data_IF_389751679234
#
_entry.id   IF_389751679234
#
_cell.length_a   1.000
_cell.length_b   1.000
_cell.length_c   1.000
_cell.angle_alpha   90.00
_cell.angle_beta   90.00
_cell.angle_gamma   90.00
#
_symmetry.space_group_name_H-M   'P 1'
#
loop_
_entity.id
_entity.type
_entity.pdbx_description
1 polymer ?
#
# COMPACT_ATOMS: atom_id res chain seq x y z
N UNK A 1 24.41 12.83 13.02
CA UNK A 1 23.98 11.65 12.73
C UNK A 1 22.96 11.15 11.91
N UNK A 2 23.20 10.23 11.23
CA UNK A 2 22.47 9.25 10.30
C UNK A 2 21.29 9.83 10.75
N UNK A 3 20.01 9.53 9.68
CA UNK A 3 18.73 9.30 9.81
C UNK A 3 18.45 7.86 9.92
N UNK A 4 17.38 7.44 11.26
CA UNK A 4 16.94 6.21 11.32
C UNK A 4 15.90 6.18 10.61
N UNK A 5 15.84 5.48 10.08
CA UNK A 5 14.64 4.85 9.58
C UNK A 5 14.21 3.41 9.80
N UNK A 6 12.80 3.15 9.54
CA UNK A 6 12.36 1.92 9.72
C UNK A 6 12.57 0.66 9.47
N UNK A 7 12.94 -0.24 9.48
CA UNK A 7 13.59 -1.60 8.96
C UNK A 7 12.49 -1.74 7.81
N UNK A 8 13.31 -2.74 6.77
CA UNK A 8 11.99 -3.07 5.43
C UNK A 8 11.32 -4.04 6.28
N UNK A 9 9.75 -4.16 6.35
CA UNK A 9 8.74 -4.83 6.84
C UNK A 9 7.65 -5.62 6.19
N UNK A 10 8.06 -5.02 4.57
CA UNK A 10 6.73 -5.47 3.74
C UNK A 10 8.12 -6.68 2.93
N UNK A 11 7.46 -7.11 1.45
CA UNK A 11 8.21 -8.30 0.68
C UNK A 11 9.19 -7.93 0.34
N UNK A 12 10.10 -8.77 0.03
CA UNK A 12 11.12 -8.80 -0.53
C UNK A 12 11.07 -9.90 -2.49
N UNK A 13 11.72 -9.20 -3.19
CA UNK A 13 11.38 -10.48 -4.13
C UNK A 13 13.07 -10.56 -5.04
N UNK A 14 13.44 -11.20 -5.86
CA UNK A 14 14.61 -11.63 -6.41
C UNK A 14 14.34 -12.30 -7.95
N UNK A 15 15.26 -11.57 -8.60
CA UNK A 15 15.97 -11.94 -9.97
C UNK A 15 17.33 -12.94 -10.12
N UNK A 16 17.10 -13.83 -10.31
CA UNK A 16 18.24 -14.62 -10.30
C UNK A 16 19.26 -14.63 -11.71
N UNK A 17 18.06 -13.96 -12.92
CA UNK A 17 19.06 -13.44 -14.00
C UNK A 17 20.15 -12.30 -13.82
N UNK A 18 19.53 -11.45 -12.58
CA UNK A 18 20.68 -10.08 -12.26
C UNK A 18 21.56 -10.76 -11.20
N UNK A 19 21.15 -11.47 -10.46
CA UNK A 19 21.45 -11.81 -8.92
C UNK A 19 21.40 -11.16 -7.98
N UNK A 20 19.93 -10.22 -7.95
CA UNK A 20 19.72 -8.86 -7.24
C UNK A 20 18.50 -9.52 -6.60
N UNK A 21 18.63 -8.77 -5.17
CA UNK A 21 17.19 -9.24 -4.28
C UNK A 21 16.75 -7.55 -4.49
N UNK A 22 15.35 -7.12 -4.00
CA UNK A 22 14.43 -5.87 -3.93
C UNK A 22 13.44 -6.01 -2.85
N UNK A 23 13.72 -4.82 -2.34
CA UNK A 23 13.13 -4.53 -1.14
C UNK A 23 13.11 -2.68 -0.87
N UNK A 24 11.84 -2.79 -0.24
CA UNK A 24 11.15 -1.15 -0.10
C UNK A 24 11.90 -0.95 1.76
N UNK A 25 12.24 0.27 1.91
CA UNK A 25 12.62 0.70 3.01
C UNK A 25 11.83 1.86 3.84
N UNK A 26 11.52 1.70 4.98
CA UNK A 26 9.98 2.40 5.95
C UNK A 26 10.74 3.85 6.12
N UNK A 27 9.44 4.14 6.86
CA UNK A 27 9.78 6.09 7.04
C UNK A 27 10.30 6.49 8.06
N UNK A 28 11.08 7.66 8.02
CA UNK A 28 11.97 8.51 8.76
C UNK A 28 12.35 8.03 10.36
N UNK A 29 11.56 7.54 10.82
CA UNK A 29 11.52 7.53 12.05
C UNK A 29 10.51 8.07 12.85
N UNK A 30 10.30 9.54 13.17
CA UNK A 30 9.78 10.64 13.57
C UNK A 30 8.37 10.63 12.36
N UNK A 31 6.95 11.36 12.91
CA UNK A 31 6.36 11.26 12.13
C UNK A 31 6.16 13.29 11.77
N UNK A 32 6.61 13.70 12.85
CA UNK A 32 6.96 15.81 12.65
C UNK A 32 7.95 15.72 11.57
N UNK A 33 7.99 16.15 10.78
CA UNK A 33 9.19 16.13 9.71
C UNK A 33 10.33 17.32 10.12
N UNK A 34 9.80 18.54 11.44
CA UNK A 34 10.62 19.51 11.83
C UNK A 34 11.35 18.92 12.68
N UNK A 35 11.53 17.90 12.89
CA UNK A 35 12.49 17.58 13.86
C UNK A 35 13.64 16.04 13.31
N UNK A 36 13.86 16.70 11.78
CA UNK A 36 14.11 15.68 10.76
C UNK A 36 14.84 16.78 10.03
N UNK A 37 14.28 18.21 9.58
CA UNK A 37 14.91 19.10 8.98
C UNK A 37 16.45 19.19 9.70
N UNK A 38 17.13 20.39 8.55
CA UNK A 38 18.79 20.09 9.00
C UNK A 38 18.41 21.54 8.46
N UNK A 39 18.73 22.85 9.52
CA UNK A 39 18.87 24.07 9.54
C UNK A 39 17.52 24.69 9.46
N UNK A 40 16.79 24.01 9.48
CA UNK A 40 15.57 24.45 9.25
C UNK A 40 14.56 24.32 8.14
N UNK A 41 15.26 23.38 7.34
CA UNK A 41 14.82 23.29 5.67
C UNK A 41 14.59 21.35 5.53
N UNK A 42 13.97 21.34 4.73
CA UNK A 42 13.55 19.79 4.14
C UNK A 42 15.14 19.24 3.80
N UNK A 43 15.18 17.88 4.56
CA UNK A 43 16.23 16.98 4.42
C UNK A 43 16.17 15.72 3.90
N UNK A 44 16.39 15.05 2.76
CA UNK A 44 16.09 13.98 2.23
C UNK A 44 15.65 12.90 2.91
N UNK A 45 16.32 12.49 4.21
CA UNK A 45 16.28 11.89 5.41
C UNK A 45 17.05 10.42 4.39
N UNK A 46 17.60 9.93 3.77
CA UNK A 46 17.83 9.31 2.73
C UNK A 46 18.75 8.17 3.85
N UNK A 47 18.32 6.81 3.69
CA UNK A 47 17.69 6.20 2.68
C UNK A 47 16.08 6.01 3.43
N UNK A 48 15.06 6.45 3.74
CA UNK A 48 13.83 6.40 4.28
C UNK A 48 13.12 6.11 2.57
N UNK A 49 12.03 5.30 2.93
CA UNK A 49 10.81 5.47 1.70
C UNK A 49 12.03 5.01 0.42
N UNK A 50 12.70 3.96 0.34
CA UNK A 50 13.54 3.93 -0.56
C UNK A 50 13.51 2.51 -1.68
N UNK A 51 13.46 2.16 -2.73
CA UNK A 51 13.86 0.95 -3.34
C UNK A 51 15.15 0.60 -3.23
N UNK A 52 15.78 -0.31 -2.45
CA UNK A 52 17.00 -1.08 -2.82
C UNK A 52 17.15 -2.17 -3.71
N UNK A 53 18.23 -2.03 -4.99
CA UNK A 53 18.26 -3.14 -5.41
C UNK A 53 19.83 -3.69 -4.83
N UNK A 54 19.92 -4.94 -4.28
CA UNK A 54 21.22 -5.25 -3.45
C UNK A 54 21.57 -6.60 -4.15
N UNK A 55 23.05 -7.23 -4.03
CA UNK A 55 23.64 -8.59 -4.01
C UNK A 55 22.85 -8.96 -3.33
N UNK A 56 22.62 -10.48 -3.09
CA UNK A 56 22.33 -11.27 -2.21
C UNK A 56 23.48 -11.74 -1.31
N UNK A 57 24.57 -12.24 -1.52
CA UNK A 57 25.96 -12.71 -1.23
C UNK A 57 26.73 -11.76 -0.21
N UNK A 58 26.84 -10.55 -0.81
CA UNK A 58 27.50 -9.50 0.45
C UNK A 58 26.74 -8.47 0.76
N UNK A 59 25.61 -8.05 0.07
CA UNK A 59 24.67 -7.07 0.59
C UNK A 59 25.15 -5.56 -0.24
N UNK A 60 26.06 -5.57 -1.04
CA UNK A 60 26.45 -4.44 -1.87
C UNK A 60 25.09 -3.82 -2.68
N UNK A 61 24.97 -2.70 -2.79
CA UNK A 61 23.75 -2.02 -3.61
C UNK A 61 24.23 -1.75 -5.04
N UNK A 62 23.19 -2.23 -6.11
CA UNK A 62 23.40 -2.02 -7.42
C UNK A 62 22.91 -0.54 -7.35
N UNK A 63 21.79 -0.33 -7.31
CA UNK A 63 21.21 1.01 -7.13
C UNK A 63 20.17 1.30 -6.45
N UNK A 64 19.51 2.42 -5.94
CA UNK A 64 18.71 2.77 -5.09
C UNK A 64 17.49 4.14 -5.73
N UNK A 65 16.33 3.90 -5.51
CA UNK A 65 15.36 5.16 -5.83
C UNK A 65 14.71 5.26 -4.59
N UNK A 66 14.96 6.42 -4.32
CA UNK A 66 14.07 6.55 -2.85
C UNK A 66 12.54 7.24 -3.51
N UNK A 67 11.53 6.77 -3.55
CA UNK A 67 10.09 7.36 -3.59
C UNK A 67 9.60 8.79 -3.35
N UNK A 68 9.90 8.75 -2.21
CA UNK A 68 9.50 10.24 -1.34
C UNK A 68 10.75 10.43 -0.35
N UNK A 69 11.56 11.54 -0.96
CA UNK A 69 12.59 12.36 0.23
C UNK A 69 11.33 13.31 0.76
N UNK A 70 12.37 13.43 2.11
CA UNK A 70 11.23 13.97 2.67
C UNK A 70 9.89 13.76 3.35
N UNK A 71 9.56 12.09 3.99
CA UNK A 71 8.24 12.17 4.02
C UNK A 71 7.83 13.16 4.92
N UNK A 72 6.56 12.94 5.16
CA UNK A 72 5.86 14.26 6.10
C UNK A 72 4.04 13.27 6.52
N UNK A 73 3.98 12.17 5.99
CA UNK A 73 3.01 11.90 6.36
C UNK A 73 3.22 9.90 6.79
N UNK A 74 3.72 10.01 7.05
CA UNK A 74 4.18 7.88 6.95
C UNK A 74 4.26 7.24 5.65
N UNK A 75 4.46 7.36 4.78
CA UNK A 75 4.36 6.58 3.60
C UNK A 75 5.50 5.44 3.46
N UNK A 76 5.42 4.39 3.92
CA UNK A 76 6.45 4.18 4.10
C UNK A 76 6.62 3.07 3.22
N UNK A 77 7.58 2.60 2.38
CA UNK A 77 7.97 2.27 1.09
C UNK A 77 7.98 0.61 0.74
N UNK A 78 7.56 0.08 1.75
CA UNK A 78 7.50 -0.88 1.87
C UNK A 78 7.05 -1.90 1.11
N UNK A 79 6.03 -1.78 0.15
CA UNK A 79 4.98 -2.17 -0.51
C UNK A 79 6.38 -3.34 -1.72
N UNK A 80 5.56 -4.75 -1.99
CA UNK A 80 6.11 -5.65 -3.15
C UNK A 80 6.85 -5.14 -4.19
N UNK A 81 7.72 -5.42 -4.42
CA UNK A 81 8.36 -5.12 -5.96
C UNK A 81 8.13 -6.18 -6.71
N UNK A 82 7.03 -5.67 -7.82
CA UNK A 82 6.71 -6.71 -8.54
C UNK A 82 7.20 -6.92 -9.77
N UNK A 83 8.44 -8.31 -10.01
CA UNK A 83 9.53 -7.98 -11.23
C UNK A 83 8.42 -8.56 -12.41
N UNK A 84 8.49 -7.73 -13.42
CA UNK A 84 7.29 -8.05 -14.30
C UNK A 84 8.29 -7.63 -15.59
N UNK A 85 8.44 -8.40 -16.72
CA UNK A 85 8.59 -7.90 -18.38
C UNK A 85 7.87 -7.58 -19.01
N UNK A 86 8.09 -6.19 -19.26
CA UNK A 86 7.48 -5.20 -20.49
C UNK A 86 7.66 -4.89 -21.38
N UNK A 87 7.02 -4.42 -22.51
CA UNK A 87 7.02 -3.50 -23.79
C UNK A 87 6.87 -2.08 -22.99
N UNK A 88 8.00 -1.18 -23.24
CA UNK A 88 7.51 -0.29 -22.82
C UNK A 88 8.59 0.59 -23.98
N UNK A 89 7.99 1.77 -24.26
CA UNK A 89 8.22 2.58 -25.61
C UNK A 89 8.64 2.05 -26.81
N UNK A 90 8.04 0.67 -27.26
CA UNK A 90 8.48 -0.37 -28.23
C UNK A 90 9.48 -0.98 -27.67
N UNK A 91 10.69 -0.86 -26.51
CA UNK A 91 11.35 -2.16 -25.97
C UNK A 91 11.27 -2.90 -25.03
N UNK A 92 11.74 -4.28 -25.01
CA UNK A 92 11.59 -4.64 -24.11
C UNK A 92 12.51 -4.69 -22.99
N UNK A 93 11.59 -4.52 -21.67
CA UNK A 93 12.04 -4.16 -20.37
C UNK A 93 12.00 -5.10 -18.94
N UNK A 94 12.91 -5.29 -18.45
CA UNK A 94 12.95 -5.86 -16.88
C UNK A 94 12.23 -4.97 -15.97
N UNK A 95 11.06 -4.71 -16.12
CA UNK A 95 10.21 -3.87 -15.17
C UNK A 95 10.24 -4.62 -13.46
N UNK A 96 9.82 -3.39 -12.79
CA UNK A 96 9.89 -3.57 -11.60
C UNK A 96 8.78 -2.78 -11.00
N UNK A 97 7.38 -3.35 -10.90
CA UNK A 97 6.47 -2.48 -10.50
C UNK A 97 6.00 -2.59 -8.89
N UNK A 98 5.21 -1.06 -8.57
CA UNK A 98 5.13 -0.96 -7.39
C UNK A 98 3.96 -0.21 -7.24
N UNK A 99 2.63 -0.80 -6.77
CA UNK A 99 1.51 0.15 -5.96
C UNK A 99 1.65 0.24 -4.91
N UNK A 100 2.16 1.60 -3.91
CA UNK A 100 2.78 2.15 -2.98
C UNK A 100 1.79 3.03 -2.16
N UNK A 101 1.98 3.30 -0.86
CA UNK A 101 1.61 3.89 -0.03
C UNK A 101 1.05 5.27 -0.43
N UNK A 102 1.94 5.56 -1.46
CA UNK A 102 1.80 7.05 -2.01
C UNK A 102 0.29 7.24 -2.49
N UNK A 103 0.01 6.39 -3.17
CA UNK A 103 -0.99 6.56 -4.36
C UNK A 103 -0.59 6.69 -5.54
N UNK A 104 0.55 6.46 -5.75
CA UNK A 104 1.36 6.58 -7.14
C UNK A 104 1.69 4.78 -6.89
N UNK A 105 1.20 4.77 -8.66
CA UNK A 105 1.71 3.34 -9.02
C UNK A 105 3.41 3.34 -9.77
N UNK A 106 4.18 2.70 -9.27
CA UNK A 106 5.73 3.11 -9.80
C UNK A 106 5.92 1.76 -11.05
N UNK A 107 6.79 2.40 -12.22
CA UNK A 107 7.74 1.39 -12.96
C UNK A 107 8.74 1.55 -13.30
N UNK A 108 9.54 0.91 -12.46
CA UNK A 108 11.20 1.01 -12.76
C UNK A 108 11.80 0.00 -13.51
N UNK A 109 12.68 0.34 -14.34
CA UNK A 109 13.49 -0.49 -14.97
C UNK A 109 14.34 -0.95 -13.68
N UNK A 110 14.41 -2.71 -13.54
CA UNK A 110 14.71 -3.52 -12.22
C UNK A 110 16.57 -3.70 -12.76
N UNK A 111 16.93 -3.45 -13.68
CA UNK A 111 18.72 -3.64 -14.03
C UNK A 111 19.10 -2.27 -13.27
N UNK A 112 18.32 -1.19 -13.56
CA UNK A 112 19.33 0.04 -13.92
C UNK A 112 18.48 0.74 -12.30
N UNK A 113 17.51 0.63 -11.96
CA UNK A 113 16.95 1.55 -11.29
C UNK A 113 16.30 2.90 -11.72
N UNK A 114 16.07 2.80 -13.45
CA UNK A 114 15.51 3.86 -13.92
C UNK A 114 13.96 4.36 -14.19
N UNK A 115 13.40 5.29 -13.38
CA UNK A 115 11.81 5.03 -12.89
C UNK A 115 11.09 5.64 -14.96
N UNK A 116 10.68 4.77 -14.63
CA UNK A 116 9.66 4.70 -16.21
C UNK A 116 8.34 4.83 -16.03
N UNK A 117 7.69 4.60 -15.38
CA UNK A 117 6.02 5.24 -14.67
C UNK A 117 6.16 6.00 -13.52
N UNK A 118 5.04 6.82 -12.95
CA UNK A 118 4.84 7.31 -11.53
C UNK A 118 3.65 7.98 -11.56
N UNK A 119 2.61 7.33 -11.76
CA UNK A 119 1.13 7.80 -11.71
C UNK A 119 0.25 7.52 -10.97
N UNK A 120 -0.86 8.13 -10.63
CA UNK A 120 -1.90 7.92 -9.33
C UNK A 120 -3.04 6.88 -9.68
N UNK A 121 -2.94 5.94 -8.98
CA UNK A 121 -3.83 4.82 -9.11
C UNK A 121 -5.14 5.45 -8.25
N UNK A 122 -4.93 6.02 -7.37
CA UNK A 122 -5.92 6.99 -6.35
C UNK A 122 -6.16 8.48 -6.80
N UNK A 123 -6.36 8.12 -7.72
CA UNK A 123 -6.96 9.69 -8.11
C UNK A 123 -7.78 10.89 -7.23
N UNK A 124 -7.87 10.58 -6.13
CA UNK A 124 -7.85 11.61 -5.34
C UNK A 124 -6.80 12.09 -4.49
N UNK A 125 -5.35 11.42 -4.39
CA UNK A 125 -4.14 11.73 -4.00
C UNK A 125 -3.88 13.44 -4.32
N UNK A 126 -3.55 13.62 -2.98
CA UNK A 126 -3.00 15.45 -3.57
C UNK A 126 -2.14 15.70 -2.39
N UNK A 127 -1.41 15.33 -2.06
CA UNK A 127 -0.33 15.85 -1.15
C UNK A 127 1.22 15.78 -2.17
N UNK A 128 0.79 15.05 -3.68
CA UNK A 128 1.71 15.38 -4.82
C UNK A 128 1.18 15.72 -5.62
N UNK A 129 1.14 16.48 -6.63
CA UNK A 129 0.54 16.31 -8.58
C UNK A 129 0.92 15.36 -9.43
N UNK A 130 2.14 15.14 -9.10
CA UNK A 130 2.83 14.50 -9.98
C UNK A 130 4.17 13.96 -9.87
N UNK A 131 5.07 13.17 -10.59
CA UNK A 131 6.63 13.16 -10.27
C UNK A 131 7.23 13.34 -11.96
N UNK A 132 8.18 14.34 -11.31
CA UNK A 132 9.01 14.63 -12.29
C UNK A 132 9.74 13.76 -12.69
N UNK A 133 10.02 13.16 -14.10
CA UNK A 133 10.47 12.11 -14.41
C UNK A 133 12.19 12.26 -15.09
N UNK A 134 12.81 13.35 -14.81
CA UNK A 134 13.79 13.67 -15.15
C UNK A 134 14.84 13.34 -14.17
N UNK A 135 14.16 14.19 -13.11
CA UNK A 135 15.05 13.99 -11.42
C UNK A 135 14.27 13.04 -10.52
N UNK A 136 13.03 12.09 -10.81
CA UNK A 136 12.38 11.34 -10.29
C UNK A 136 12.03 11.70 -8.95
N UNK A 137 11.96 13.39 -9.20
CA UNK A 137 10.88 13.40 -7.32
C UNK A 137 9.79 14.12 -7.58
N UNK A 138 8.59 13.60 -6.29
CA UNK A 138 7.73 14.07 -6.31
C UNK A 138 7.63 15.64 -6.64
N UNK A 139 6.42 15.88 -7.10
CA UNK A 139 6.01 17.81 -7.59
C UNK A 139 5.10 17.83 -5.42
N UNK A 140 5.33 17.79 -4.56
CA UNK A 140 4.88 18.43 -3.05
C UNK A 140 4.30 19.42 -3.36
N UNK A 141 2.69 19.70 -3.04
CA UNK A 141 1.87 20.27 -2.79
C UNK A 141 2.06 20.92 -1.39
N UNK A 142 2.15 22.81 -1.57
CA UNK A 142 2.52 22.85 -0.28
C UNK A 142 0.95 22.85 0.73
N UNK A 143 -0.35 22.76 0.04
CA UNK A 143 -1.35 22.79 1.04
C UNK A 143 -1.50 21.68 1.86
N UNK A 144 -0.90 20.65 1.40
CA UNK A 144 -1.19 19.51 2.18
C UNK A 144 0.40 18.69 2.87
N UNK A 145 1.56 19.95 2.71
CA UNK A 145 2.79 19.81 3.37
C UNK A 145 2.79 19.87 5.06
N UNK A 146 2.88 18.73 5.76
CA UNK A 146 2.22 19.04 7.41
C UNK A 146 3.78 19.64 7.88
N UNK A 147 4.91 19.81 7.54
CA UNK A 147 6.26 20.70 7.65
C UNK A 147 5.63 22.07 7.39
N UNK A 148 5.05 22.32 5.67
CA UNK A 148 5.40 23.73 5.66
C UNK A 148 3.76 24.89 6.56
N UNK A 149 2.81 23.73 6.92
CA UNK A 149 1.59 24.04 7.53
C UNK A 149 2.30 24.28 9.13
N UNK A 150 2.95 23.49 9.31
CA UNK A 150 4.35 23.48 10.48
C UNK A 150 3.52 22.60 11.88
N UNK A 151 4.33 22.82 12.60
CA UNK A 151 4.25 21.88 14.14
C UNK A 151 3.13 22.80 15.13
N UNK A 152 2.08 21.53 15.75
CA UNK A 152 0.81 21.96 16.46
C UNK A 152 -0.19 22.72 15.03
N UNK A 153 -0.46 22.38 14.39
CA UNK A 153 -0.61 23.00 12.94
C UNK A 153 -1.74 21.96 12.48
N UNK A 154 -3.02 21.48 12.81
CA UNK A 154 -3.92 20.78 11.93
C UNK A 154 -3.77 21.10 10.43
N UNK A 155 -3.24 19.96 9.49
CA UNK A 155 -3.35 19.98 8.04
C UNK A 155 -4.89 19.15 7.71
N UNK A 156 -5.56 19.37 6.67
CA UNK A 156 -6.44 18.63 6.65
C UNK A 156 -7.04 18.20 5.54
N UNK A 157 -7.53 16.73 5.24
CA UNK A 157 -8.09 16.79 4.10
C UNK A 157 -6.73 15.94 3.01
N UNK A 158 -5.61 15.50 3.83
CA UNK A 158 -4.40 15.23 2.76
C UNK A 158 -5.27 13.51 2.27
N UNK A 159 -4.48 12.97 0.93
CA UNK A 159 -4.94 12.06 0.48
C UNK A 159 -3.74 11.45 -0.07
N UNK A 160 -3.41 10.14 0.39
CA UNK A 160 -4.16 9.25 1.03
C UNK A 160 -3.49 9.27 2.57
N UNK A 161 -4.51 8.42 3.54
CA UNK A 161 -3.32 8.71 4.97
C UNK A 161 -2.48 8.10 5.22
N UNK A 162 -2.33 8.37 6.35
CA UNK A 162 -0.46 7.25 6.65
C UNK A 162 -0.41 5.70 6.70
N UNK A 163 -1.98 5.18 6.80
CA UNK A 163 -2.26 4.32 6.28
C UNK A 163 -1.88 3.60 4.47
N UNK A 164 -1.83 4.88 3.75
CA UNK A 164 -2.12 4.58 2.61
C UNK A 164 -2.97 4.15 1.80
N UNK A 165 -3.00 4.61 0.36
CA UNK A 165 -3.59 4.29 -0.53
C UNK A 165 -3.75 2.92 -0.95
N UNK A 166 -2.32 2.17 -0.39
CA UNK A 166 -2.81 0.27 0.02
C UNK A 166 -1.73 0.33 1.12
N UNK A 167 -1.61 -0.86 1.26
CA UNK A 167 -0.86 -1.13 2.41
C UNK A 167 0.06 -2.37 2.54
N UNK A 168 -0.05 -3.20 3.51
CA UNK A 168 0.99 -4.56 3.30
C UNK A 168 0.80 -5.76 2.58
N UNK A 169 -0.88 -5.35 1.83
CA UNK A 169 -1.53 -5.99 1.26
C UNK A 169 -0.88 -6.52 -0.34
N UNK A 170 -0.05 -7.19 -0.80
CA UNK A 170 0.34 -7.67 -1.79
C UNK A 170 -0.76 -7.81 -3.18
N UNK A 171 -0.55 -7.26 -4.17
CA UNK A 171 -0.87 -7.01 -5.44
C UNK A 171 -0.87 -8.46 -6.78
N UNK A 172 -1.47 -8.88 -7.06
CA UNK A 172 -1.24 -9.74 -8.24
C UNK A 172 -0.83 -9.49 -9.45
N UNK A 173 0.03 -10.43 -10.53
CA UNK A 173 0.08 -9.57 -12.14
C UNK A 173 -0.33 -11.19 -12.48
N UNK A 174 -1.06 -10.99 -13.54
CA UNK A 174 -1.09 -11.62 -14.90
C UNK A 174 -0.11 -11.32 -15.68
N UNK A 175 0.49 -12.31 -16.04
CA UNK A 175 1.40 -12.38 -17.71
C UNK A 175 0.57 -12.43 -18.65
N UNK A 176 -0.99 -13.33 -18.66
CA UNK A 176 -1.73 -13.25 -19.69
C UNK A 176 -2.74 -11.70 -20.24
N UNK A 177 -2.31 -10.55 -19.14
CA UNK A 177 -3.62 -9.29 -19.57
C UNK A 177 -2.24 -8.44 -19.43
N UNK A 178 -0.95 -8.44 -18.67
CA UNK A 178 -0.18 -7.63 -18.44
C UNK A 178 -0.45 -6.70 -17.32
N UNK A 179 -1.73 -7.00 -16.63
CA UNK A 179 -2.45 -6.04 -15.41
C UNK A 179 -2.15 -6.48 -14.17
N UNK A 180 -1.80 -5.52 -13.29
CA UNK A 180 -2.09 -5.66 -11.58
C UNK A 180 -3.02 -5.53 -10.87
N UNK A 181 -3.46 -6.28 -10.38
CA UNK A 181 -4.79 -6.44 -9.74
C UNK A 181 -4.74 -6.12 -8.15
N UNK A 182 -5.03 -5.16 -7.59
CA UNK A 182 -4.74 -4.41 -6.08
C UNK A 182 -5.64 -4.55 -5.41
N UNK A 183 -5.66 -4.55 -4.26
CA UNK A 183 -6.55 -4.06 -3.13
C UNK A 183 -6.12 -2.55 -2.72
N UNK A 184 -6.76 -1.66 -2.68
CA UNK A 184 -6.47 -0.47 -2.22
C UNK A 184 -7.55 0.19 -0.93
N UNK A 185 -7.28 1.76 -0.65
CA UNK A 185 -7.94 2.33 0.44
C UNK A 185 -8.32 3.52 -0.25
N UNK A 186 -9.18 3.92 0.39
CA UNK A 186 -9.78 4.71 -0.56
C UNK A 186 -10.31 6.08 0.93
N UNK A 187 -9.18 6.82 1.55
CA UNK A 187 -9.38 6.90 2.93
C UNK A 187 -8.35 8.35 2.95
N UNK A 188 -8.67 9.69 3.15
CA UNK A 188 -7.50 10.74 3.70
C UNK A 188 -7.66 10.67 5.03
N UNK A 189 -6.66 11.84 5.78
CA UNK A 189 -6.71 12.07 6.99
C UNK A 189 -6.17 13.72 7.20
N UNK A 190 -6.95 14.24 8.47
CA UNK A 190 -6.52 15.26 9.41
C UNK A 190 -5.07 14.77 9.72
N UNK A 191 -3.92 15.54 10.06
CA UNK A 191 -2.65 15.73 10.38
C UNK A 191 -2.23 16.36 11.37
N UNK A 192 -2.28 16.56 12.53
CA UNK A 192 -1.35 17.31 12.81
C UNK A 192 0.44 16.96 13.58
N UNK A 193 1.19 17.06 13.57
CA UNK A 193 2.59 16.87 14.31
C UNK A 193 2.71 17.95 15.61
N UNK A 194 3.36 17.15 16.30
CA UNK A 194 3.91 17.35 17.34
C UNK A 194 5.20 17.33 18.34
N UNK A 195 6.36 17.79 18.71
CA UNK A 195 7.42 17.45 18.91
C UNK A 195 7.27 16.39 20.42
N UNK A 196 8.25 15.36 19.93
CA UNK A 196 8.43 14.13 20.73
C UNK A 196 9.64 13.93 21.41
N UNK A 197 10.28 13.37 22.17
CA UNK A 197 11.53 12.54 22.75
C UNK A 197 11.83 11.68 22.28
N UNK A 198 13.17 11.32 22.20
CA UNK A 198 13.02 9.96 21.77
C UNK A 198 13.95 9.48 22.82
N UNK A 199 13.00 8.39 23.26
CA UNK A 199 13.11 7.29 24.50
C UNK A 199 13.38 6.07 23.80
N UNK A 200 14.34 5.44 24.12
CA UNK A 200 14.58 3.65 24.02
C UNK A 200 13.69 3.05 24.73
N UNK A 201 13.16 2.18 23.21
CA UNK A 201 11.89 1.24 24.19
C UNK A 201 10.15 1.51 24.33
N UNK A 202 10.19 3.20 24.08
CA UNK A 202 8.96 4.11 23.80
C UNK A 202 8.30 4.33 22.34
N UNK A 203 6.79 4.37 21.87
CA UNK A 203 6.89 5.26 20.96
C UNK A 203 7.48 6.28 20.55
N UNK A 204 7.70 6.73 19.29
CA UNK A 204 8.67 7.71 19.13
C UNK A 204 7.65 8.54 17.33
N UNK A 205 6.76 8.92 17.85
CA UNK A 205 5.74 9.12 16.37
C UNK A 205 5.61 10.54 16.35
N UNK A 206 4.87 11.37 17.48
CA UNK A 206 5.17 12.78 16.72
C UNK A 206 3.70 13.35 16.24
N UNK A 207 2.79 12.88 16.44
CA UNK A 207 1.67 13.05 15.21
C UNK A 207 0.15 12.65 15.82
N UNK A 208 -0.87 13.82 15.44
CA UNK A 208 -2.06 13.06 15.96
C UNK A 208 -2.63 12.89 14.19
N UNK A 209 -3.42 12.08 14.75
CA UNK A 209 -4.42 12.02 13.26
C UNK A 209 -5.71 11.51 13.75
N UNK A 210 -7.18 12.11 12.55
CA UNK A 210 -7.71 11.87 12.04
C UNK A 210 -8.03 11.35 10.84
N UNK A 211 -8.95 10.19 10.49
CA UNK A 211 -9.42 9.61 9.18
C UNK A 211 -10.66 9.68 8.58
N UNK A 212 -10.66 9.77 7.77
CA UNK A 212 -11.86 9.75 6.88
C UNK A 212 -12.48 9.25 5.63
N UNK A 213 -13.49 8.55 4.94
CA UNK A 213 -13.47 8.14 3.71
C UNK A 213 -13.00 9.45 2.47
N UNK A 214 -12.83 8.86 1.71
CA UNK A 214 -12.14 10.02 0.42
C UNK A 214 -13.51 10.15 -0.11
N UNK A 215 -13.19 11.63 -0.65
CA UNK A 215 -14.34 12.25 -1.58
C UNK A 215 -14.96 11.30 -2.81
N UNK A 216 -16.39 10.81 -2.91
CA UNK A 216 -16.30 10.26 -3.83
C UNK A 216 -16.82 11.43 -5.27
N UNK A 217 -17.02 11.41 -6.58
CA UNK A 217 -17.12 12.01 -7.64
C UNK A 217 -18.23 12.96 -7.22
N UNK A 218 -19.18 12.89 -6.56
CA UNK A 218 -20.48 13.05 -5.90
C UNK A 218 -21.08 13.49 -4.73
N UNK A 219 -19.09 14.14 -4.13
CA UNK A 219 -19.37 14.67 -2.86
C UNK A 219 -20.10 14.26 -1.70
N UNK A 220 -20.47 12.31 -1.99
CA UNK A 220 -20.59 11.99 -1.23
C UNK A 220 -19.65 10.98 -0.18
N UNK A 221 -19.76 11.12 1.20
CA UNK A 221 -19.00 10.10 1.65
C UNK A 221 -19.27 9.30 2.16
N UNK A 222 -20.38 8.33 1.82
CA UNK A 222 -21.38 7.17 2.12
C UNK A 222 -20.39 5.65 1.58
N UNK A 223 -19.97 4.98 2.21
CA UNK A 223 -19.33 3.74 2.68
C UNK A 223 -18.78 3.56 1.63
N UNK A 224 -17.42 3.87 1.21
CA UNK A 224 -16.57 3.02 0.20
C UNK A 224 -15.13 3.63 1.11
N UNK A 225 -14.19 2.69 1.63
CA UNK A 225 -13.25 2.91 2.28
C UNK A 225 -12.06 2.38 1.51
N UNK A 226 -12.26 1.50 0.25
CA UNK A 226 -11.30 0.72 -0.20
C UNK A 226 -11.89 0.24 -1.90
N UNK A 227 -11.29 -0.12 -3.02
CA UNK A 227 -11.52 -0.78 -4.08
C UNK A 227 -11.09 -1.83 -4.48
N UNK A 228 -11.38 -2.63 -5.32
CA UNK A 228 -9.80 -3.69 -5.98
C UNK A 228 -10.05 -2.94 -7.52
N UNK A 229 -9.15 -2.89 -7.82
CA UNK A 229 -8.62 -1.84 -8.93
C UNK A 229 -8.03 -3.02 -9.63
N UNK A 230 -8.04 -3.75 -11.58
CA UNK A 230 -6.80 -3.82 -12.35
C UNK A 230 -5.91 -2.23 -12.82
N UNK A 231 -5.04 -2.58 -12.53
CA UNK A 231 -3.96 -1.38 -13.34
C UNK A 231 -2.98 -1.90 -14.02
N UNK A 232 -3.09 -1.39 -15.56
CA UNK A 232 -1.72 -1.04 -16.20
C UNK A 232 -0.49 -0.14 -15.82
N UNK A 233 0.42 -1.03 -15.97
CA UNK A 233 1.96 -0.46 -15.12
C UNK A 233 3.03 0.41 -16.32
N UNK A 234 2.21 -0.20 -17.64
CA UNK A 234 2.96 0.70 -18.35
C UNK A 234 2.48 1.57 -19.01
N UNK A 235 0.51 1.78 -19.04
CA UNK A 235 0.24 2.90 -19.57
C UNK A 235 0.05 3.82 -18.10
N UNK A 236 -0.15 3.41 -16.60
CA UNK A 236 -0.09 4.23 -15.49
C UNK A 236 -1.73 4.30 -15.28
N UNK A 237 -2.66 3.43 -15.95
CA UNK A 237 -4.13 3.90 -15.53
C UNK A 237 -4.92 2.60 -14.85
N UNK A 238 -6.04 3.03 -14.35
CA UNK A 238 -7.20 2.03 -13.80
C UNK A 238 -7.84 1.49 -14.56
N UNK A 239 -7.86 0.37 -15.21
CA UNK A 239 -8.03 -0.33 -16.04
C UNK A 239 -10.11 -0.68 -15.89
N UNK A 240 -10.08 -0.72 -14.89
CA UNK A 240 -11.35 -1.58 -14.55
C UNK A 240 -11.29 -1.00 -12.63
N UNK A 241 -12.26 -0.92 -12.33
CA UNK A 241 -12.48 -0.89 -10.53
C UNK A 241 -13.68 -1.31 -9.90
N UNK A 242 -13.51 -2.01 -8.63
CA UNK A 242 -14.78 -2.71 -7.66
C UNK A 242 -14.61 -1.85 -6.57
N UNK A 243 -15.64 -0.60 -6.04
CA UNK A 243 -15.78 -0.28 -5.25
C UNK A 243 -16.16 -1.42 -3.83
N UNK A 244 -15.31 -1.09 -2.70
CA UNK A 244 -15.52 -2.13 -1.31
C UNK A 244 -16.04 -1.24 -0.49
N UNK A 245 -16.90 -1.79 0.91
CA UNK A 245 -17.26 -0.51 2.13
C UNK A 245 -16.27 -0.24 2.24
N UNK A 246 -15.36 -1.17 3.07
CA UNK A 246 -14.23 -0.98 3.78
C UNK A 246 -13.26 -1.26 3.13
N UNK A 247 -11.38 -0.73 3.61
CA UNK A 247 -10.50 -0.79 2.90
C UNK A 247 -9.93 -2.58 2.04
N UNK A 248 -9.65 -2.69 1.29
CA UNK A 248 -9.46 -3.92 0.76
C UNK A 248 -8.05 -4.41 1.04
N UNK A 249 -7.89 -5.29 2.20
CA UNK A 249 -6.67 -5.38 3.11
C UNK A 249 -6.01 -6.62 2.78
N UNK A 250 -6.67 -7.63 1.82
CA UNK A 250 -6.09 -9.37 1.54
C UNK A 250 -5.00 -9.13 0.85
N UNK A 251 -4.17 -9.62 0.28
CA UNK A 251 -2.97 -9.73 -0.44
C UNK A 251 -4.01 -10.78 -1.72
N UNK A 252 -3.91 -10.09 -3.13
CA UNK A 252 -4.68 -10.67 -4.33
C UNK A 252 -4.37 -11.81 -4.50
N UNK A 253 -4.70 -12.91 -5.49
CA UNK A 253 -4.33 -14.02 -6.31
C UNK A 253 -4.94 -13.83 -7.54
N UNK A 254 -4.09 -13.59 -8.76
CA UNK A 254 -4.39 -13.89 -9.88
C UNK A 254 -3.96 -15.48 -10.72
N UNK A 255 -4.85 -16.24 -11.43
CA UNK A 255 -4.99 -17.01 -12.07
C UNK A 255 -4.33 -17.76 -13.55
N UNK A 256 -4.42 -18.56 -13.91
CA UNK A 256 -4.73 -19.04 -15.32
C UNK A 256 -5.78 -19.33 -15.83
N UNK A 257 -6.83 -19.46 -14.87
CA UNK A 257 -8.17 -19.49 -15.18
C UNK A 257 -8.83 -18.37 -15.52
N UNK A 258 -8.22 -17.43 -15.68
CA UNK A 258 -8.71 -15.91 -16.15
C UNK A 258 -10.14 -15.56 -14.71
N UNK A 259 -9.40 -15.56 -13.47
CA UNK A 259 -9.71 -15.07 -12.28
C UNK A 259 -8.73 -14.27 -11.42
N UNK A 260 -9.24 -13.53 -10.71
CA UNK A 260 -8.70 -12.76 -9.68
C UNK A 260 -9.41 -12.89 -8.72
N UNK A 261 -8.68 -13.31 -7.42
CA UNK A 261 -9.44 -13.25 -5.87
C UNK A 261 -8.90 -12.68 -5.04
N UNK A 262 -9.45 -11.90 -4.08
CA UNK A 262 -9.42 -11.09 -2.86
C UNK A 262 -10.56 -11.41 -1.79
N UNK A 263 -9.93 -10.91 -0.80
CA UNK A 263 -10.98 -10.70 0.55
C UNK A 263 -11.32 -9.63 0.99
N UNK A 264 -12.32 -9.26 1.94
CA UNK A 264 -12.95 -8.48 2.32
C UNK A 264 -12.79 -8.10 3.63
N UNK A 265 -12.59 -6.56 4.18
CA UNK A 265 -12.53 -6.87 5.74
C UNK A 265 -13.89 -7.81 6.43
N UNK A 266 -15.29 -7.08 6.06
CA UNK A 266 -16.05 -8.03 6.54
C UNK A 266 -15.91 -9.32 6.10
N UNK A 267 -15.14 -10.18 5.80
CA UNK A 267 -15.28 -11.69 5.81
C UNK A 267 -15.57 -12.20 4.49
N UNK A 268 -15.51 -11.41 3.38
CA UNK A 268 -16.32 -12.22 2.02
C UNK A 268 -14.26 -12.50 1.00
N UNK A 269 -14.55 -14.13 0.49
CA UNK A 269 -13.56 -14.48 -0.22
C UNK A 269 -13.95 -14.38 -1.42
N UNK A 270 -13.79 -12.89 -2.43
CA UNK A 270 -14.40 -12.92 -4.15
C UNK A 270 -13.28 -13.38 -4.77
N UNK A 271 -14.36 -13.50 -6.18
CA UNK A 271 -13.07 -14.12 -7.31
C UNK A 271 -14.18 -13.58 -8.37
N UNK A 272 -13.55 -12.96 -9.29
CA UNK A 272 -13.70 -11.72 -10.33
C UNK A 272 -12.90 -12.43 -11.50
N UNK A 273 -13.77 -11.50 -12.48
CA UNK A 273 -13.49 -12.32 -14.01
C UNK A 273 -11.98 -10.65 -14.21
N UNK A 274 -11.01 -10.96 -14.75
CA UNK A 274 -10.05 -10.47 -14.87
C UNK A 274 -9.79 -9.31 -15.86
N UNK A 275 -10.35 -9.73 -16.85
CA UNK A 275 -10.63 -8.69 -18.24
C UNK A 275 -11.67 -7.56 -17.70
N UNK A 276 -12.62 -7.69 -16.61
CA UNK A 276 -13.66 -6.45 -16.58
C UNK A 276 -14.06 -6.41 -15.01
N UNK A 277 -13.81 -7.56 -14.24
CA UNK A 277 -13.72 -7.06 -12.34
C UNK A 277 -14.85 -7.79 -12.35
N UNK A 278 -15.91 -8.33 -13.19
CA UNK A 278 -17.59 -8.93 -12.84
C UNK A 278 -17.46 -9.94 -11.59
N UNK A 279 -18.08 -9.86 -10.55
CA UNK A 279 -18.18 -10.58 -9.23
C UNK A 279 -18.26 -12.11 -9.90
N UNK A 280 -17.50 -12.86 -10.06
CA UNK A 280 -18.17 -14.63 -10.65
C UNK A 280 -18.77 -15.18 -9.18
N UNK A 281 -17.88 -15.25 -7.96
CA UNK A 281 -18.09 -15.72 -6.70
C UNK A 281 -17.41 -15.11 -5.53
N UNK A 282 -18.61 -15.80 -4.58
CA UNK A 282 -18.45 -15.04 -3.29
C UNK A 282 -18.84 -16.01 -2.38
N UNK A 283 -17.78 -15.95 -0.99
CA UNK A 283 -18.44 -16.89 0.09
C UNK A 283 -17.68 -15.77 1.70
N UNK A 284 -18.85 -16.49 2.58
CA UNK A 284 -18.48 -15.53 3.69
C UNK A 284 -17.41 -16.66 4.86
N UNK A 285 -16.67 -16.17 5.42
CA UNK A 285 -15.87 -16.63 6.14
C UNK A 285 -16.15 -16.29 7.29
N UNK A 286 -15.68 -17.11 8.49
CA UNK A 286 -16.15 -16.54 9.98
C UNK A 286 -15.33 -15.03 10.34
N UNK A 287 -14.18 -14.67 9.80
CA UNK A 287 -14.03 -13.15 10.39
C UNK A 287 -13.12 -12.53 8.93
N UNK A 288 -12.56 -11.05 9.31
CA UNK A 288 -12.41 -10.49 8.06
C UNK A 288 -11.10 -11.09 7.50
N UNK A 289 -10.71 -10.69 6.67
CA UNK A 289 -9.72 -11.11 5.50
C UNK A 289 -8.15 -10.01 5.39
N UNK A 290 -7.58 -9.88 6.26
CA UNK A 290 -6.46 -9.38 6.01
C UNK A 290 -4.62 -10.48 5.26
N UNK A 291 -4.81 -11.90 5.16
CA UNK A 291 -4.05 -12.44 4.73
C UNK A 291 -4.37 -12.25 3.09
N UNK A 292 -3.12 -13.48 2.46
CA UNK A 292 -3.30 -13.48 1.23
C UNK A 292 -4.08 -14.78 0.73
N UNK A 293 -4.70 -14.91 -0.19
CA UNK A 293 -5.32 -15.85 -0.94
C UNK A 293 -4.07 -16.43 -1.24
N UNK A 294 -4.31 -18.14 -1.41
CA UNK A 294 -3.18 -18.35 -2.37
C UNK A 294 -3.77 -19.56 -2.54
N UNK A 295 -3.48 -20.81 -3.54
CA UNK A 295 -3.36 -21.79 -4.57
C UNK A 295 -2.66 -23.00 -4.33
N UNK A 296 -3.12 -24.15 -4.59
CA UNK A 296 -2.22 -25.25 -5.02
C UNK A 296 -3.11 -26.74 -5.22
N UNK A 297 -2.19 -27.69 -5.50
CA UNK A 297 -2.51 -28.46 -5.70
C UNK A 297 -2.58 -30.23 -5.11
N UNK A 298 -2.94 -31.01 -4.98
CA UNK A 298 -3.51 -31.82 -4.04
C UNK A 298 -3.98 -33.17 -4.85
N UNK A 299 -3.26 -34.30 -5.33
CA UNK A 299 -4.06 -35.48 -5.79
C UNK A 299 -4.91 -35.07 -7.05
N UNK A 300 -4.01 -34.10 -7.81
CA UNK A 300 -4.69 -34.10 -8.91
C UNK A 300 -5.62 -32.79 -8.68
N UNK A 301 -6.15 -32.47 -7.57
CA UNK A 301 -7.12 -31.50 -8.12
C UNK A 301 -6.63 -29.92 -7.26
N UNK A 302 -7.22 -28.74 -7.94
CA UNK A 302 -6.50 -27.68 -7.13
C UNK A 302 -7.56 -27.15 -6.21
N UNK A 303 -6.79 -26.47 -5.22
CA UNK A 303 -7.40 -25.69 -4.46
C UNK A 303 -7.32 -24.58 -4.11
N UNK A 304 -8.27 -23.39 -3.30
CA UNK A 304 -7.82 -22.39 -2.92
C UNK A 304 -7.98 -21.98 -1.47
N UNK A 305 -7.00 -21.52 -0.65
CA UNK A 305 -6.73 -21.30 0.98
C UNK A 305 -6.67 -19.46 1.06
N UNK A 306 -7.51 -19.66 1.82
CA UNK A 306 -7.16 -17.92 2.82
C UNK A 306 -7.42 -18.60 4.19
N UNK A 307 -6.89 -17.49 5.09
CA UNK A 307 -6.69 -17.04 6.79
C UNK A 307 -7.50 -16.21 6.60
N UNK A 308 -8.76 -16.47 7.57
CA UNK A 308 -9.50 -15.60 8.07
C UNK A 308 -9.48 -14.94 9.88
N UNK A 309 -9.56 -12.99 9.91
CA UNK A 309 -9.16 -13.34 11.69
C UNK A 309 -8.75 -11.77 10.83
N UNK A 310 -9.58 -10.95 11.58
CA UNK A 310 -9.41 -9.06 11.44
C UNK A 310 -8.50 -8.99 12.33
N UNK A 311 -7.54 -7.97 11.87
CA UNK A 311 -6.47 -7.50 12.54
C UNK A 311 -5.77 -6.20 11.81
N UNK A 312 -4.36 -6.26 12.32
CA UNK A 312 -3.75 -5.55 11.76
C UNK A 312 -4.24 -4.00 12.06
N UNK A 313 -3.64 -3.00 11.32
CA UNK A 313 -4.27 -1.44 11.31
C UNK A 313 -5.50 -1.18 11.25
N UNK A 314 -6.05 -1.68 9.96
CA UNK A 314 -7.64 -1.70 9.70
C UNK A 314 -8.28 -2.41 10.42
N UNK A 315 -8.49 -3.19 11.30
CA UNK A 315 -8.78 -4.19 12.42
C UNK A 315 -8.43 -3.76 13.48
N UNK A 316 -7.75 -2.49 13.88
CA UNK A 316 -6.85 -2.60 15.36
C UNK A 316 -8.04 -1.94 16.75
N UNK A 317 -9.28 -1.21 16.24
CA UNK A 317 -10.17 -1.15 17.18
C UNK A 317 -10.82 -2.46 18.15
N UNK A 318 -10.93 -3.41 16.97
CA UNK A 318 -11.93 -4.80 17.56
C UNK A 318 -10.49 -5.70 17.93
N UNK A 319 -9.02 -5.51 17.16
CA UNK A 319 -8.27 -6.42 18.14
C UNK A 319 -7.46 -6.14 19.08
N UNK A 320 -7.65 -4.63 19.69
CA UNK A 320 -6.58 -3.97 20.65
C UNK A 320 -7.87 -3.55 21.83
N UNK A 321 -9.06 -3.42 21.41
CA UNK A 321 -10.26 -3.24 22.26
C UNK A 321 -10.25 -1.77 22.38
N UNK A 322 -9.68 -0.79 21.57
CA UNK A 322 -9.87 0.43 21.33
C UNK A 322 -11.31 1.28 21.08
N UNK A 323 -11.93 1.97 21.55
CA UNK A 323 -13.17 2.70 20.90
C UNK A 323 -12.78 3.83 20.87
N UNK A 324 -11.95 4.78 21.13
CA UNK A 324 -11.81 6.04 20.87
C UNK A 324 -11.26 6.67 19.68
N UNK A 325 -12.28 7.33 18.59
CA UNK A 325 -11.73 7.69 17.24
C UNK A 325 -10.75 8.04 16.82
N UNK A 326 -9.63 8.47 17.68
CA UNK A 326 -8.56 9.30 17.87
C UNK A 326 -7.21 8.08 17.92
N UNK A 327 -7.74 6.98 18.83
CA UNK A 327 -6.96 6.28 18.87
C UNK A 327 -6.53 5.10 17.62
N UNK A 328 -5.28 4.78 18.03
CA UNK A 328 -4.86 3.66 16.62
C UNK A 328 -4.61 4.67 15.75
N UNK A 329 -3.90 5.62 16.29
CA UNK A 329 -3.25 6.72 15.02
C UNK A 329 -4.75 6.94 13.78
N UNK A 330 -5.34 7.32 14.54
CA UNK A 330 -6.53 7.73 13.95
C UNK A 330 -7.82 6.37 13.34
N UNK A 331 -6.94 5.57 12.93
CA UNK A 331 -7.92 4.12 12.53
C UNK A 331 -8.91 3.69 13.21
N UNK A 332 -9.14 3.77 14.69
CA UNK A 332 -9.97 3.18 15.09
C UNK A 332 -11.95 4.04 14.38
N UNK A 333 -11.50 5.42 14.55
CA UNK A 333 -13.05 6.22 14.04
C UNK A 333 -13.58 5.94 12.54
N UNK A 334 -12.30 5.54 11.60
CA UNK A 334 -12.86 5.14 10.01
C UNK A 334 -13.44 3.65 10.04
N UNK A 335 -12.71 3.17 11.06
CA UNK A 335 -13.40 1.58 10.59
C UNK A 335 -14.11 1.48 11.77
N UNK A 336 -15.16 2.31 12.86
CA UNK A 336 -16.15 2.18 13.15
C UNK A 336 -17.14 1.23 13.43
N UNK A 337 -17.74 1.28 12.21
CA UNK A 337 -18.49 0.52 11.64
C UNK A 337 -18.08 -0.98 11.47
N UNK A 338 -16.80 -1.54 11.02
CA UNK A 338 -16.14 -3.47 11.04
C UNK A 338 -16.83 -4.24 12.50
N UNK A 339 -16.74 -3.59 13.42
CA UNK A 339 -17.51 -4.59 14.36
C UNK A 339 -18.93 -4.63 13.91
N UNK A 340 -19.84 -4.24 13.17
CA UNK A 340 -20.92 -4.54 12.85
C UNK A 340 -21.08 -5.89 12.05
N UNK A 341 -20.27 -6.40 11.28
CA UNK A 341 -20.29 -7.25 9.84
C UNK A 341 -18.97 -8.61 10.50
N UNK A 342 -18.43 -8.45 11.29
CA UNK A 342 -17.02 -8.98 11.76
C UNK A 342 -16.43 -9.42 13.03
N UNK A 343 -15.54 -10.16 13.48
CA UNK A 343 -15.22 -10.52 14.36
C UNK A 343 -13.94 -11.05 14.55
N UNK A 344 -13.04 -11.23 15.69
CA UNK A 344 -11.84 -11.36 15.71
C UNK A 344 -11.83 -13.45 15.26
N UNK A 345 -10.73 -13.82 14.95
CA UNK A 345 -11.09 -15.00 14.44
C UNK A 345 -9.61 -15.95 14.16
N UNK A 346 -8.94 -16.46 13.57
CA UNK A 346 -8.44 -17.45 12.88
C UNK A 346 -8.36 -18.74 12.55
N UNK A 347 -9.12 -19.09 11.25
CA UNK A 347 -9.61 -19.95 10.74
C UNK A 347 -9.29 -19.95 9.26
N UNK A 348 -8.29 -21.06 8.73
CA UNK A 348 -7.73 -21.09 7.43
C UNK A 348 -9.47 -21.68 6.73
N UNK A 349 -9.96 -21.47 5.50
CA UNK A 349 -10.73 -22.01 5.03
C UNK A 349 -10.11 -22.34 3.60
N UNK A 350 -10.37 -23.43 3.22
CA UNK A 350 -10.09 -24.18 1.88
C UNK A 350 -10.96 -23.87 1.00
N UNK A 351 -10.91 -24.05 -0.05
CA UNK A 351 -12.02 -24.36 -1.17
C UNK A 351 -11.63 -25.23 -2.35
N UNK A 352 -12.28 -25.95 -3.16
CA UNK A 352 -12.37 -26.49 -4.39
C UNK A 352 -13.79 -27.14 -4.99
N UNK A 353 -13.38 -27.02 -6.26
CA UNK A 353 -14.73 -27.63 -6.65
C UNK A 353 -14.99 -28.91 -6.51
N UNK A 354 -16.58 -29.07 -6.81
CA UNK A 354 -17.31 -30.62 -6.55
C UNK A 354 -16.08 -31.50 -7.32
N UNK A 355 -16.25 -32.73 -7.05
CA UNK A 355 -15.82 -34.34 -7.92
C UNK A 355 -16.28 -34.45 -9.36
#
# INVERSE_FOLDING_TARGET
>A
MGARWRGPWGWVTYDPDLDLIYYGTGNPGTWNPAQRAVDGEPADNKWAITVFARDPNNGEVKWVYQKVPFDEWDYDGVNENQLIDVEFEGEQRKGLAIIDRTGFGFLLDRESGELLVAEKFAPETNWADSYDMETGRPNVNEEYSTFRQGVDVNTTDICPTAMGAKNMQPSAYSPRTGLIYAGINRICMNYEPYETDYVAGQPYVGATLTMMPAPSENGGMEGRLGSFIAWDPVAGETVWEIDERFAVWSGALATAGDLAFYGTLEGHVKAVDIENGEELWRFKTPSGIIGNINTFQHEGKQYVAVLSGVGGWAGIGLAAGLEDPEEGLGAVGVFSALGDYTKLGGVLTVFALPD
#
